data_IF_917675945365
#
_entry.id   IF_917675945365
#
_cell.length_a   1.000
_cell.length_b   1.000
_cell.length_c   1.000
_cell.angle_alpha   90.00
_cell.angle_beta   90.00
_cell.angle_gamma   90.00
#
_symmetry.space_group_name_H-M   'P 1'
#
loop_
_entity.id
_entity.type
_entity.pdbx_description
1 polymer ?
#
# COMPACT_ATOMS: atom_id res chain seq x y z
N UNK A 1 -30.69 -19.61 7.38
CA UNK A 1 -30.25 -18.39 6.34
C UNK A 1 -28.82 -18.61 6.28
N UNK A 2 -27.70 -18.89 5.77
CA UNK A 2 -26.70 -18.71 6.02
C UNK A 2 -26.05 -17.40 5.06
N UNK A 3 -25.80 -16.35 5.74
CA UNK A 3 -25.31 -15.23 5.53
C UNK A 3 -24.38 -15.48 4.29
N UNK A 4 -24.01 -15.51 3.03
CA UNK A 4 -23.02 -15.59 2.35
C UNK A 4 -22.34 -14.19 2.42
N UNK A 5 -21.44 -14.45 3.56
CA UNK A 5 -20.14 -13.20 3.02
C UNK A 5 -19.31 -13.60 2.31
N UNK A 6 -19.90 -12.18 0.92
CA UNK A 6 -18.85 -12.34 -0.02
C UNK A 6 -17.74 -12.12 -0.10
N UNK A 7 -16.71 -13.23 0.14
CA UNK A 7 -15.51 -12.95 -0.16
C UNK A 7 -15.12 -12.26 -0.89
N UNK A 8 -14.15 -11.16 -0.60
CA UNK A 8 -13.38 -10.24 -1.71
C UNK A 8 -12.67 -11.47 -3.03
N UNK A 9 -12.33 -11.40 -4.08
CA UNK A 9 -12.23 -11.67 -4.97
C UNK A 9 -10.37 -10.78 -5.84
N UNK A 10 -9.68 -11.49 -5.72
CA UNK A 10 -8.79 -10.76 -5.63
C UNK A 10 -7.76 -11.53 -7.19
N UNK A 11 -7.56 -10.53 -7.98
CA UNK A 11 -6.46 -10.84 -9.79
C UNK A 11 -5.16 -10.00 -9.33
N UNK A 12 -4.15 -11.10 -8.98
CA UNK A 12 -3.51 -9.60 -8.16
C UNK A 12 -2.00 -10.29 -9.74
N UNK A 13 -1.82 -9.24 -10.06
CA UNK A 13 -0.76 -9.24 -11.50
C UNK A 13 0.56 -8.76 -10.63
N UNK A 14 2.07 -9.09 -10.63
CA UNK A 14 3.20 -9.05 -10.27
C UNK A 14 3.67 -8.69 -11.81
N UNK A 15 4.29 -7.38 -11.59
CA UNK A 15 4.62 -6.46 -13.09
C UNK A 15 6.67 -6.35 -12.09
N UNK A 16 6.93 -7.02 -11.69
CA UNK A 16 8.14 -7.16 -10.49
C UNK A 16 9.53 -6.72 -11.35
N UNK A 17 10.22 -6.39 -11.26
CA UNK A 17 11.63 -6.18 -11.70
C UNK A 17 12.20 -5.00 -12.42
N UNK A 18 11.99 -3.69 -11.50
CA UNK A 18 12.54 -2.26 -12.17
C UNK A 18 11.62 -1.73 -13.08
N UNK A 19 10.39 -1.83 -13.06
CA UNK A 19 9.92 -0.70 -14.37
C UNK A 19 9.42 -0.05 -13.73
N UNK A 20 9.46 1.26 -14.21
CA UNK A 20 8.99 2.91 -14.07
C UNK A 20 7.83 2.82 -13.00
N UNK A 21 7.22 3.25 -12.31
CA UNK A 21 5.84 3.72 -11.79
C UNK A 21 4.79 4.04 -12.68
N UNK A 22 5.21 5.10 -13.93
CA UNK A 22 4.41 4.78 -14.94
C UNK A 22 3.93 3.55 -15.68
N UNK A 23 5.00 2.61 -15.89
CA UNK A 23 4.40 1.37 -16.47
C UNK A 23 3.82 0.41 -16.16
N UNK A 24 3.92 0.72 -14.36
CA UNK A 24 3.06 -0.29 -13.14
C UNK A 24 1.27 0.56 -13.84
N UNK A 25 1.34 1.87 -13.44
CA UNK A 25 -0.43 2.65 -13.81
C UNK A 25 -0.60 2.27 -15.26
N UNK A 26 0.11 2.04 -16.34
CA UNK A 26 -0.47 1.53 -17.39
C UNK A 26 -0.99 0.42 -17.44
N UNK A 27 0.22 -0.67 -16.86
CA UNK A 27 -0.50 -2.00 -16.72
C UNK A 27 -1.74 -2.52 -16.46
N UNK A 28 -2.08 -1.59 -15.62
CA UNK A 28 -3.60 -1.81 -14.33
C UNK A 28 -4.84 -0.96 -15.51
N UNK A 29 -4.21 -0.15 -16.02
CA UNK A 29 -5.21 0.57 -17.23
C UNK A 29 -5.53 -0.22 -17.97
N UNK A 30 -4.51 -0.90 -18.66
CA UNK A 30 -4.71 -2.13 -19.73
C UNK A 30 -5.40 -3.32 -19.46
N UNK A 31 -5.14 -3.74 -17.77
CA UNK A 31 -5.77 -5.01 -17.47
C UNK A 31 -7.52 -4.65 -17.16
N UNK A 32 -7.60 -3.69 -16.70
CA UNK A 32 -9.02 -3.01 -16.43
C UNK A 32 -9.51 -3.19 -17.69
N UNK A 33 -9.19 -2.38 -18.91
CA UNK A 33 -9.65 -2.17 -19.93
C UNK A 33 -10.79 -3.89 -20.84
N UNK A 34 -9.17 -4.42 -20.66
CA UNK A 34 -9.58 -5.64 -21.09
C UNK A 34 -10.67 -6.61 -20.16
N UNK A 35 -10.58 -6.89 -18.64
CA UNK A 35 -11.51 -6.76 -18.37
C UNK A 35 -13.19 -6.27 -18.50
N UNK A 36 -13.47 -5.11 -18.96
CA UNK A 36 -14.18 -4.76 -18.83
C UNK A 36 -14.81 -4.98 -20.56
N UNK A 37 -14.25 -4.67 -21.49
CA UNK A 37 -14.01 -5.49 -22.50
C UNK A 37 -14.50 -7.36 -22.82
N UNK A 38 -14.53 -7.42 -22.00
CA UNK A 38 -14.73 -9.39 -21.53
C UNK A 38 -15.77 -9.29 -20.63
N UNK A 39 -16.85 -8.15 -20.14
CA UNK A 39 -18.23 -8.23 -19.33
C UNK A 39 -17.65 -8.62 -17.88
N UNK A 40 -16.53 -8.67 -17.77
CA UNK A 40 -16.06 -8.63 -15.93
C UNK A 40 -15.16 -7.92 -15.49
N UNK A 41 -16.24 -6.44 -15.45
CA UNK A 41 -14.99 -5.54 -14.70
C UNK A 41 -14.89 -5.48 -13.02
N UNK A 42 -14.00 -4.95 -12.79
CA UNK A 42 -13.35 -5.44 -11.67
C UNK A 42 -14.07 -4.14 -10.46
N UNK A 43 -14.73 -3.89 -9.36
CA UNK A 43 -15.18 -3.49 -8.74
C UNK A 43 -13.96 -2.49 -8.08
N UNK A 44 -12.77 -2.72 -8.01
CA UNK A 44 -11.62 -1.49 -7.70
C UNK A 44 -10.25 -1.99 -8.20
N UNK A 45 -9.38 -0.67 -9.09
CA UNK A 45 -8.37 -1.26 -9.42
C UNK A 45 -6.95 -0.81 -8.46
N UNK A 46 -5.95 -1.14 -8.21
CA UNK A 46 -4.92 -0.45 -6.92
C UNK A 46 -3.82 -0.63 -8.12
N UNK A 47 -2.67 0.11 -7.88
CA UNK A 47 -0.96 0.06 -8.02
C UNK A 47 -0.39 0.33 -6.78
N UNK A 48 0.35 -0.60 -6.63
CA UNK A 48 1.59 -0.49 -5.58
C UNK A 48 2.41 -0.57 -6.04
N UNK A 49 3.37 0.63 -5.70
CA UNK A 49 4.58 0.98 -5.77
C UNK A 49 5.29 1.94 -5.08
N UNK A 50 6.66 2.44 -5.03
CA UNK A 50 7.58 2.77 -4.48
C UNK A 50 7.62 3.87 -4.86
N UNK A 51 8.43 5.41 -4.12
CA UNK A 51 9.50 6.40 -4.99
C UNK A 51 10.52 5.69 -5.21
N UNK A 52 10.72 5.82 -4.63
CA UNK A 52 12.29 4.66 -4.88
C UNK A 52 13.57 6.03 -4.87
N UNK A 53 14.49 5.65 -6.05
CA UNK A 53 14.97 6.62 -6.28
C UNK A 53 14.26 7.59 -7.90
N UNK A 54 13.20 7.21 -8.22
CA UNK A 54 12.69 7.84 -9.73
C UNK A 54 13.33 9.19 -9.59
N UNK A 55 13.15 10.06 -10.58
CA UNK A 55 12.61 11.22 -10.82
C UNK A 55 11.33 12.00 -10.05
N UNK A 56 11.34 13.08 -9.24
CA UNK A 56 9.95 13.40 -8.68
C UNK A 56 9.00 13.09 -9.75
N UNK A 57 9.09 14.55 -10.94
CA UNK A 57 8.06 14.13 -11.52
C UNK A 57 7.24 13.26 -12.39
N UNK A 58 8.03 12.16 -12.34
CA UNK A 58 7.65 11.06 -13.11
C UNK A 58 6.87 10.38 -12.16
N UNK A 59 6.93 10.22 -10.79
CA UNK A 59 6.73 9.53 -9.41
C UNK A 59 5.10 10.35 -9.58
N UNK A 60 5.07 11.90 -9.57
CA UNK A 60 3.73 12.60 -9.20
C UNK A 60 3.03 12.27 -10.84
N UNK A 61 3.51 12.59 -12.06
CA UNK A 61 2.33 11.90 -13.10
C UNK A 61 1.87 10.82 -13.03
N UNK A 62 2.85 9.59 -12.49
CA UNK A 62 2.05 8.27 -12.53
C UNK A 62 1.08 8.40 -11.59
N UNK A 63 0.93 8.61 -10.57
CA UNK A 63 -0.09 8.87 -9.25
C UNK A 63 -1.53 9.92 -10.25
N UNK A 64 -0.58 10.83 -10.44
CA UNK A 64 -1.76 11.66 -11.84
C UNK A 64 -2.70 10.87 -12.73
N UNK A 65 -2.32 10.05 -13.72
CA UNK A 65 -2.16 9.57 -14.50
C UNK A 65 -2.91 7.97 -13.76
N UNK A 66 -3.25 7.79 -13.08
CA UNK A 66 -3.64 6.85 -12.25
C UNK A 66 -4.70 7.42 -11.35
N UNK A 67 -5.01 8.61 -10.68
CA UNK A 67 -6.38 8.75 -10.64
C UNK A 67 -7.22 9.36 -11.44
N UNK A 68 -6.61 10.14 -12.75
CA UNK A 68 -7.67 10.41 -13.58
C UNK A 68 -8.03 9.25 -14.68
N UNK A 69 -7.57 8.11 -14.02
CA UNK A 69 -8.02 6.86 -14.78
C UNK A 69 -9.04 5.77 -13.97
N UNK A 70 -9.51 6.56 -12.53
CA UNK A 70 -10.21 5.87 -11.33
C UNK A 70 -9.62 4.34 -11.10
N UNK A 71 -7.76 4.90 -11.30
CA UNK A 71 -7.28 3.53 -10.35
C UNK A 71 -6.45 4.11 -9.38
N UNK A 72 -6.72 3.24 -8.11
CA UNK A 72 -6.27 3.51 -6.81
C UNK A 72 -4.55 3.49 -6.74
N UNK A 73 -4.10 4.64 -6.12
CA UNK A 73 -2.67 3.74 -5.64
C UNK A 73 -2.34 3.76 -3.95
N UNK A 74 -1.37 2.93 -3.64
CA UNK A 74 -0.99 2.43 -2.39
C UNK A 74 0.31 2.92 -2.74
N UNK A 75 1.02 3.62 -2.94
CA UNK A 75 2.34 4.28 -2.38
C UNK A 75 2.87 4.54 -1.20
N UNK A 76 4.75 4.53 -1.57
CA UNK A 76 5.29 4.74 -0.29
C UNK A 76 6.34 5.62 -0.64
N UNK A 77 6.92 7.18 0.38
CA UNK A 77 7.43 7.69 0.24
C UNK A 77 8.73 7.88 0.97
N UNK A 78 9.73 7.31 1.22
CA UNK A 78 10.32 6.32 -0.28
C UNK A 78 10.28 4.89 -0.68
N UNK A 79 10.49 4.12 0.74
CA UNK A 79 10.25 3.13 0.18
C UNK A 79 8.85 2.32 0.86
N UNK A 80 8.53 0.53 0.17
CA UNK A 80 7.36 0.25 1.02
C UNK A 80 7.82 -0.76 2.58
N UNK A 81 8.75 -0.23 3.12
CA UNK A 81 9.43 -0.50 4.50
C UNK A 81 8.60 0.68 5.33
N UNK A 82 8.45 1.80 5.18
CA UNK A 82 7.64 2.68 5.60
C UNK A 82 6.50 2.05 6.60
N UNK A 83 5.90 1.40 5.55
CA UNK A 83 4.32 0.59 6.22
C UNK A 83 5.04 -0.22 7.14
N UNK A 84 5.84 -1.30 6.82
CA UNK A 84 6.28 -1.99 8.27
C UNK A 84 6.49 -1.25 9.57
N UNK A 85 7.59 -0.54 8.97
CA UNK A 85 7.86 0.89 10.38
C UNK A 85 6.59 1.39 10.95
N UNK A 86 5.88 1.60 10.55
CA UNK A 86 4.54 2.38 11.27
C UNK A 86 3.42 0.88 12.34
N UNK A 87 3.90 -0.69 12.05
CA UNK A 87 3.56 -1.40 12.99
C UNK A 87 4.45 -1.06 14.07
N UNK A 88 5.80 -0.75 14.17
CA UNK A 88 6.18 -0.66 15.08
C UNK A 88 6.33 1.11 16.26
N UNK A 89 6.60 1.97 15.02
CA UNK A 89 6.82 3.40 15.39
C UNK A 89 6.24 4.28 14.70
N UNK A 90 5.51 5.27 15.29
CA UNK A 90 4.79 6.58 14.64
C UNK A 90 5.87 7.34 14.35
N UNK A 91 6.24 7.09 12.78
CA UNK A 91 7.54 8.18 12.13
C UNK A 91 6.97 9.14 11.56
N UNK A 92 7.49 10.70 12.09
CA UNK A 92 7.06 11.45 11.35
C UNK A 92 7.84 12.51 10.78
N UNK A 93 9.49 12.10 10.70
CA UNK A 93 10.79 12.19 10.12
C UNK A 93 10.78 11.81 9.00
N UNK A 94 11.42 12.36 7.62
CA UNK A 94 11.74 11.39 6.62
C UNK A 94 12.95 10.52 6.58
N UNK A 95 13.12 9.47 6.60
CA UNK A 95 14.42 8.47 6.59
C UNK A 95 15.32 7.84 5.07
N UNK A 96 16.23 7.62 5.11
CA UNK A 96 16.93 7.44 3.82
C UNK A 96 16.20 6.31 3.82
N UNK A 97 16.51 5.35 2.88
CA UNK A 97 15.88 4.23 2.24
C UNK A 97 17.24 3.30 2.46
N UNK A 98 18.27 3.04 3.42
CA UNK A 98 19.31 2.88 3.73
C UNK A 98 18.99 2.43 5.26
N UNK A 99 18.66 3.54 5.98
CA UNK A 99 18.31 3.03 7.28
C UNK A 99 16.70 2.43 7.58
N UNK A 100 15.99 2.37 6.63
CA UNK A 100 14.89 1.46 6.62
C UNK A 100 15.24 -0.08 6.89
N UNK A 101 16.35 -0.63 6.80
CA UNK A 101 16.64 -2.16 6.91
C UNK A 101 16.61 -2.24 8.52
N UNK A 102 18.04 -1.99 8.70
CA UNK A 102 18.27 -1.24 10.11
C UNK A 102 17.30 -1.19 11.23
N UNK A 103 16.34 0.05 10.78
CA UNK A 103 15.67 0.23 11.51
C UNK A 103 14.21 -0.98 11.69
N UNK A 104 13.87 -1.33 10.45
CA UNK A 104 13.06 -2.70 10.56
C UNK A 104 13.77 -4.12 11.54
N UNK A 105 15.36 -3.92 11.43
CA UNK A 105 15.99 -5.51 11.93
C UNK A 105 16.08 -5.14 13.63
N UNK A 106 16.17 -3.52 13.82
CA UNK A 106 16.13 -3.30 14.99
C UNK A 106 15.11 -3.34 15.63
N UNK A 107 13.74 -2.71 15.30
CA UNK A 107 12.80 -3.33 15.85
C UNK A 107 11.64 -4.58 16.37
N UNK A 108 12.12 -5.51 15.03
CA UNK A 108 12.54 -7.03 15.89
C UNK A 108 12.92 -7.51 16.43
N UNK A 109 14.28 -7.21 16.36
CA UNK A 109 14.83 -7.68 17.56
C UNK A 109 14.36 -7.30 18.64
N UNK A 110 14.30 -6.03 18.96
CA UNK A 110 13.77 -5.35 20.21
C UNK A 110 12.45 -6.45 20.59
N UNK A 111 11.77 -6.49 19.72
CA UNK A 111 9.79 -7.04 19.79
C UNK A 111 10.41 -8.77 20.33
N UNK A 112 11.23 -9.51 19.56
CA UNK A 112 11.39 -10.76 20.03
C UNK A 112 12.57 -11.18 20.23
N UNK A 113 13.57 -10.45 21.69
CA UNK A 113 14.54 -10.41 22.10
C UNK A 113 15.66 -11.57 21.41
N UNK A 114 15.32 -11.31 19.85
CA UNK A 114 15.88 -12.22 18.90
C UNK A 114 17.59 -11.55 18.51
N UNK A 115 18.42 -11.09 18.74
CA UNK A 115 19.40 -10.63 18.64
C UNK A 115 20.49 -10.70 16.98
N UNK A 116 20.42 -12.24 16.48
CA UNK A 116 20.65 -12.28 15.36
C UNK A 116 19.77 -11.82 14.39
N UNK A 117 18.38 -11.85 14.35
CA UNK A 117 17.21 -11.56 13.37
C UNK A 117 17.75 -9.98 12.59
N UNK A 118 18.17 -10.49 11.05
CA UNK A 118 18.19 -9.11 10.07
C UNK A 118 17.12 -9.42 8.89
N UNK A 119 16.89 -7.88 8.92
CA UNK A 119 15.71 -7.85 7.93
C UNK A 119 15.74 -8.32 5.97
N UNK A 120 15.25 -8.93 5.39
CA UNK A 120 15.41 -9.16 4.19
C UNK A 120 14.48 -8.58 3.36
N UNK A 121 15.08 -7.77 2.43
CA UNK A 121 13.70 -7.21 1.57
C UNK A 121 13.29 -8.56 0.48
N UNK A 122 11.69 -8.03 0.45
CA UNK A 122 11.08 -8.90 0.09
C UNK A 122 10.99 -10.56 0.83
N UNK A 123 10.49 -10.37 1.95
CA UNK A 123 11.04 -11.65 2.80
C UNK A 123 9.44 -12.04 2.87
N UNK A 124 9.07 -13.09 2.58
CA UNK A 124 7.69 -13.59 2.11
C UNK A 124 7.17 -13.85 3.64
N UNK A 125 8.07 -13.86 4.74
CA UNK A 125 7.26 -14.18 5.70
C UNK A 125 7.28 -12.99 6.97
N UNK A 126 7.43 -11.58 6.24
CA UNK A 126 7.40 -10.10 6.81
C UNK A 126 5.65 -10.26 7.66
N UNK A 127 4.91 -10.13 7.05
CA UNK A 127 3.63 -10.76 7.73
C UNK A 127 3.44 -11.49 9.13
N UNK A 128 4.20 -12.67 9.05
CA UNK A 128 3.78 -13.44 10.12
C UNK A 128 4.92 -12.92 11.22
N UNK A 129 6.20 -12.29 10.81
CA UNK A 129 7.29 -11.72 11.62
C UNK A 129 6.49 -10.68 12.23
N UNK A 130 5.60 -9.93 12.14
CA UNK A 130 5.21 -8.59 12.63
C UNK A 130 3.96 -9.19 13.52
N UNK A 131 3.57 -10.24 13.08
CA UNK A 131 2.25 -10.88 13.93
C UNK A 131 2.82 -11.44 15.36
N UNK A 132 4.11 -12.24 15.31
CA UNK A 132 4.78 -12.13 16.32
C UNK A 132 5.55 -10.92 17.25
N UNK A 133 5.66 -9.76 16.62
CA UNK A 133 6.51 -9.04 17.56
C UNK A 133 4.92 -8.21 17.92
N UNK A 134 3.86 -8.81 17.82
CA UNK A 134 2.53 -8.27 18.70
C UNK A 134 2.29 -7.03 17.96
N UNK A 135 2.71 -6.27 16.62
CA UNK A 135 1.83 -5.66 16.00
C UNK A 135 0.36 -5.68 15.94
N UNK A 136 0.33 -3.98 16.10
CA UNK A 136 -1.00 -3.89 15.87
C UNK A 136 -1.01 -2.93 14.27
N UNK A 137 -1.74 -3.64 13.44
CA UNK A 137 -2.45 -3.57 12.41
C UNK A 137 -3.31 -2.05 12.40
N UNK A 138 -3.87 -1.64 13.05
CA UNK A 138 -4.69 -0.80 13.58
C UNK A 138 -4.23 0.06 13.38
N UNK A 139 -3.19 0.71 14.61
CA UNK A 139 -1.73 0.96 15.01
C UNK A 139 -1.41 2.20 13.42
N UNK A 140 -0.84 1.12 12.81
CA UNK A 140 -0.21 1.51 11.67
C UNK A 140 -0.66 2.29 10.83
N UNK A 141 -2.36 1.90 10.50
CA UNK A 141 -3.08 2.50 9.98
C UNK A 141 -3.58 3.93 10.12
N UNK A 142 -3.77 3.61 11.51
CA UNK A 142 -4.42 5.53 12.27
C UNK A 142 -2.52 6.33 11.79
N UNK A 143 -1.55 5.65 12.08
CA UNK A 143 -0.21 6.55 12.01
C UNK A 143 0.07 7.19 10.50
N UNK A 144 -0.31 6.07 9.74
CA UNK A 144 -0.06 6.51 8.37
C UNK A 144 -0.83 7.10 8.03
N UNK A 145 -2.30 7.05 8.42
CA UNK A 145 -3.52 8.59 7.91
C UNK A 145 -3.13 9.50 8.60
N UNK A 146 -3.10 9.85 9.73
CA UNK A 146 -2.17 10.72 10.63
C UNK A 146 -1.17 11.75 9.90
N UNK A 147 -0.10 11.04 10.00
CA UNK A 147 1.39 11.53 8.84
C UNK A 147 0.50 11.93 7.21
N UNK A 148 0.03 11.28 6.47
CA UNK A 148 -0.55 11.52 5.19
C UNK A 148 -1.63 12.97 5.64
N UNK A 149 -2.40 13.29 6.45
CA UNK A 149 -3.18 14.17 6.27
C UNK A 149 -2.40 15.71 6.45
N UNK A 150 -1.10 15.58 7.10
CA UNK A 150 -0.05 16.70 7.30
C UNK A 150 0.08 17.25 5.58
N UNK A 151 0.07 16.64 4.91
CA UNK A 151 0.56 16.95 3.53
C UNK A 151 -0.67 17.38 2.77
N UNK A 152 -1.27 18.30 3.03
CA UNK A 152 -2.44 19.14 2.35
C UNK A 152 -1.30 19.78 1.44
N UNK A 153 -1.74 19.53 0.01
CA UNK A 153 -1.23 20.56 -1.17
C UNK A 153 -0.14 20.80 -1.56
N UNK A 154 0.37 19.58 -1.27
CA UNK A 154 2.16 19.41 -1.21
C UNK A 154 2.07 18.01 -2.31
N UNK A 155 2.99 18.24 -3.24
CA UNK A 155 3.15 17.43 -4.49
C UNK A 155 3.41 16.05 -4.07
N UNK A 156 3.12 14.58 -4.53
CA UNK A 156 3.07 13.17 -3.88
C UNK A 156 4.50 12.88 -3.52
N UNK A 157 5.57 13.41 -4.50
CA UNK A 157 7.15 13.19 -3.90
C UNK A 157 7.67 14.13 -3.18
N UNK A 158 7.09 15.31 -2.49
CA UNK A 158 7.35 16.47 -1.21
C UNK A 158 6.85 14.93 -0.03
N UNK A 159 6.13 14.30 0.13
CA UNK A 159 4.71 14.01 1.32
C UNK A 159 6.16 12.98 1.93
N UNK A 160 7.34 13.57 2.28
CA UNK A 160 8.66 12.44 3.09
C UNK A 160 8.42 12.40 4.23
N UNK A 161 8.09 11.61 5.32
CA UNK A 161 7.59 10.27 5.45
C UNK A 161 5.92 10.15 5.06
N UNK A 162 5.59 9.47 4.15
CA UNK A 162 4.32 9.23 3.51
C UNK A 162 4.09 8.06 2.98
N UNK A 163 2.87 7.22 3.13
CA UNK A 163 2.37 5.90 2.85
C UNK A 163 0.97 5.91 2.41
N UNK A 164 0.47 5.55 1.55
CA UNK A 164 -0.85 5.44 1.22
C UNK A 164 -1.40 4.20 1.18
N UNK A 165 -0.60 2.81 1.31
CA UNK A 165 -0.90 1.42 1.30
C UNK A 165 -2.03 1.34 2.74
N UNK A 166 -2.03 2.27 3.53
CA UNK A 166 -3.06 1.94 4.91
C UNK A 166 -4.68 1.96 4.11
N UNK A 167 -4.95 2.41 3.03
CA UNK A 167 -6.54 2.55 2.49
C UNK A 167 -6.39 1.52 1.62
N UNK A 168 -5.31 0.49 0.61
CA UNK A 168 -5.67 -0.74 0.38
C UNK A 168 -5.51 -1.63 1.61
N UNK A 169 -5.09 -1.14 2.52
CA UNK A 169 -5.06 -2.59 3.52
C UNK A 169 -6.29 -2.12 4.18
N UNK A 170 -6.97 -1.42 4.68
CA UNK A 170 -8.77 -0.99 4.82
C UNK A 170 -9.45 -1.80 3.71
N UNK A 171 -9.75 -1.02 2.74
CA UNK A 171 -10.16 -2.04 2.00
C UNK A 171 -10.27 -3.39 2.21
N UNK A 172 -9.25 -4.06 1.96
CA UNK A 172 -8.86 -5.69 2.06
C UNK A 172 -9.49 -6.35 3.49
N UNK A 173 -9.64 -5.20 4.36
CA UNK A 173 -10.00 -5.57 5.17
C UNK A 173 -11.83 -5.67 5.93
N UNK A 174 -12.39 -4.89 4.86
CA UNK A 174 -13.56 -4.65 4.87
C UNK A 174 -13.76 -3.63 5.58
N UNK A 175 -13.01 -2.48 5.76
CA UNK A 175 -13.12 -1.07 6.44
C UNK A 175 -13.32 0.03 5.59
N UNK A 176 -12.99 -0.19 4.52
CA UNK A 176 -13.65 1.18 3.75
C UNK A 176 -14.95 1.12 3.21
N UNK A 177 -16.08 2.10 3.87
CA UNK A 177 -17.34 2.15 4.09
C UNK A 177 -17.27 2.41 2.98
N UNK A 178 -17.02 3.67 2.06
CA UNK A 178 -17.47 4.03 0.87
C UNK A 178 -17.23 2.99 -0.33
N UNK A 179 -16.21 2.11 -0.52
CA UNK A 179 -16.28 0.76 -1.13
C UNK A 179 -17.49 -0.11 -0.75
N UNK A 180 -17.44 -0.54 0.62
CA UNK A 180 -18.94 -1.29 1.12
C UNK A 180 -20.24 -0.64 0.68
N UNK A 181 -20.51 0.88 0.41
CA UNK A 181 -21.80 1.03 0.40
C UNK A 181 -21.73 0.77 -1.32
N UNK A 182 -20.58 1.27 -2.16
CA UNK A 182 -20.94 0.53 -3.39
C UNK A 182 -21.25 -0.73 -4.24
N UNK A 183 -20.44 -1.83 -2.88
CA UNK A 183 -20.71 -2.83 -4.05
C UNK A 183 -22.21 -3.32 -3.14
N UNK A 184 -22.64 -3.01 -1.89
CA UNK A 184 -23.80 -3.10 -1.65
C UNK A 184 -25.31 -2.56 -3.09
N UNK A 185 -24.87 -1.36 -3.20
CA UNK A 185 -26.03 -0.71 -4.04
C UNK A 185 -25.88 -1.66 -4.82
N UNK A 186 -24.91 -1.78 -5.69
CA UNK A 186 -24.68 -2.95 -7.18
C UNK A 186 -25.24 -4.48 -6.90
N UNK A 187 -25.42 -4.91 -5.76
CA UNK A 187 -25.94 -6.18 -5.22
C UNK A 187 -27.86 -5.93 -5.21
N UNK A 188 -27.63 -4.42 -5.00
CA UNK A 188 -29.47 -4.25 -5.01
C UNK A 188 -30.06 -4.36 -6.38
N UNK A 189 -29.21 -3.54 -7.29
CA UNK A 189 -29.37 -2.91 -8.70
C UNK A 189 -29.39 -4.64 -9.61
#
# INVERSE_FOLDING_TARGET
>A
MMKNSGGLVFDITNDGGGINTMNVVNKAIELRDIAEKNKRPYDSVWTVFDRDSFEPAKFDNAINKAVSNSIQCAWSNEAFELWYIYHFDNRTTPMSREDYKDRITNCVRDALNEKNFKYKKNDPNMRFILSKCGCDEKKAIRWAEKQSEQFVETSYHEQNPCTTVYKLVRLLRGEDDTFNEMIRQKMEA
#
